data_IF_584080935323
#
_entry.id   IF_584080935323
#
_cell.length_a   1.000
_cell.length_b   1.000
_cell.length_c   1.000
_cell.angle_alpha   90.00
_cell.angle_beta   90.00
_cell.angle_gamma   90.00
#
_symmetry.space_group_name_H-M   'P 1'
#
loop_
_entity.id
_entity.type
_entity.pdbx_description
1 polymer ?
#
# COMPACT_ATOMS: atom_id res chain seq x y z
N UNK A 1 47.26 -7.67 57.70
CA UNK A 1 47.29 -7.91 56.36
C UNK A 1 46.28 -7.64 55.70
N UNK A 2 45.54 -6.68 55.30
CA UNK A 2 44.35 -6.95 53.88
C UNK A 2 45.00 -7.82 52.63
N UNK A 3 43.64 -8.59 52.48
CA UNK A 3 43.55 -8.76 50.87
C UNK A 3 42.50 -9.43 50.70
N UNK A 4 41.84 -8.95 50.71
CA UNK A 4 40.36 -9.58 49.92
C UNK A 4 40.29 -9.54 48.56
N UNK A 5 39.69 -10.25 47.83
CA UNK A 5 39.68 -10.53 46.80
C UNK A 5 38.10 -10.79 46.37
N UNK A 6 37.70 -9.73 45.44
CA UNK A 6 36.21 -9.32 44.85
C UNK A 6 36.25 -10.19 43.57
N UNK A 7 35.47 -11.28 43.72
CA UNK A 7 35.18 -11.91 42.24
C UNK A 7 33.84 -11.28 41.70
N UNK A 8 34.42 -10.33 41.19
CA UNK A 8 33.09 -9.57 40.23
C UNK A 8 31.94 -10.45 39.58
N UNK A 9 31.07 -10.40 39.44
CA UNK A 9 30.27 -11.28 38.84
C UNK A 9 29.37 -9.89 37.98
N UNK A 10 29.96 -10.45 36.50
CA UNK A 10 29.58 -9.82 34.96
C UNK A 10 28.04 -10.29 34.75
N UNK A 11 27.39 -9.72 35.46
CA UNK A 11 25.61 -9.93 34.81
C UNK A 11 25.55 -9.43 33.27
N UNK A 12 25.96 -9.79 32.36
CA UNK A 12 25.13 -9.61 31.00
C UNK A 12 23.72 -9.64 30.89
N UNK A 13 23.45 -8.41 30.82
CA UNK A 13 22.04 -7.94 30.71
C UNK A 13 22.17 -8.39 29.26
N UNK A 14 21.10 -9.02 29.11
CA UNK A 14 20.96 -9.43 27.19
C UNK A 14 19.50 -8.59 27.26
N UNK A 15 19.33 -7.39 26.16
CA UNK A 15 18.09 -6.65 26.32
C UNK A 15 17.27 -7.56 25.38
N UNK A 16 16.24 -7.39 25.40
CA UNK A 16 15.35 -7.75 24.62
C UNK A 16 15.19 -7.24 23.25
N UNK A 17 15.65 -8.39 22.00
CA UNK A 17 15.48 -7.83 20.79
C UNK A 17 13.96 -7.50 20.89
N UNK A 18 13.25 -6.64 20.45
CA UNK A 18 12.26 -6.50 20.11
C UNK A 18 12.16 -7.16 18.59
N UNK A 19 11.47 -8.24 18.56
CA UNK A 19 10.90 -8.50 17.18
C UNK A 19 10.12 -7.90 16.26
N UNK A 20 10.47 -7.60 14.94
CA UNK A 20 9.70 -7.13 14.49
C UNK A 20 8.04 -7.77 14.33
N UNK A 21 6.82 -7.51 14.72
CA UNK A 21 5.83 -7.54 14.42
C UNK A 21 5.47 -8.94 13.49
N UNK A 22 5.37 -10.35 13.80
CA UNK A 22 5.10 -11.38 13.33
C UNK A 22 4.48 -11.45 11.99
N UNK A 23 3.36 -10.22 11.49
CA UNK A 23 2.18 -10.06 10.98
C UNK A 23 2.49 -9.56 9.81
N UNK A 24 1.72 -9.74 9.05
CA UNK A 24 1.29 -8.33 7.68
C UNK A 24 1.30 -7.55 8.01
N UNK A 25 1.84 -6.05 7.58
CA UNK A 25 1.07 -4.97 7.32
C UNK A 25 -0.58 -4.60 6.78
N UNK A 26 -0.18 -5.29 5.77
CA UNK A 26 -1.56 -5.36 4.80
C UNK A 26 -2.80 -4.91 5.42
N UNK A 27 -3.70 -6.24 6.26
CA UNK A 27 -4.85 -5.83 6.69
C UNK A 27 -4.97 -4.01 7.59
N UNK A 28 -3.60 -4.20 8.06
CA UNK A 28 -3.63 -2.35 8.99
C UNK A 28 -4.04 -1.50 7.87
N UNK A 29 -2.81 -1.41 7.05
CA UNK A 29 -2.90 -0.33 5.65
C UNK A 29 -4.47 -0.33 5.01
N UNK A 30 -5.01 -1.75 5.01
CA UNK A 30 -6.44 -1.42 4.39
C UNK A 30 -7.38 -1.08 5.20
N UNK A 31 -7.73 -1.35 6.81
CA UNK A 31 -8.53 -0.75 7.49
C UNK A 31 -8.19 0.68 7.52
N UNK A 32 -7.26 1.34 7.70
CA UNK A 32 -6.59 3.03 7.29
C UNK A 32 -6.71 3.24 6.21
N UNK A 33 -7.20 2.88 5.07
CA UNK A 33 -7.89 3.60 3.92
C UNK A 33 -9.07 3.89 3.70
N UNK A 34 -9.64 2.21 4.37
CA UNK A 34 -10.88 2.90 4.49
C UNK A 34 -11.64 3.33 5.41
N UNK A 35 -10.73 4.02 6.68
CA UNK A 35 -10.96 4.84 7.83
C UNK A 35 -11.27 5.96 7.00
N UNK A 36 -9.58 6.90 6.32
CA UNK A 36 -9.40 8.13 5.35
C UNK A 36 -10.83 8.10 4.47
N UNK A 37 -11.02 7.04 3.77
CA UNK A 37 -11.79 7.11 2.75
C UNK A 37 -13.51 7.82 3.77
N UNK A 38 -13.65 6.96 4.55
CA UNK A 38 -15.30 7.38 5.00
C UNK A 38 -15.00 8.51 5.99
N UNK A 39 -14.01 8.97 6.31
CA UNK A 39 -13.79 10.25 7.21
C UNK A 39 -14.21 11.42 6.10
N UNK A 40 -13.41 11.64 4.88
CA UNK A 40 -13.93 12.34 4.14
C UNK A 40 -15.16 12.03 3.22
N UNK A 41 -15.64 10.87 3.06
CA UNK A 41 -17.04 10.69 2.41
C UNK A 41 -17.55 9.44 2.63
N UNK A 42 -18.60 9.54 3.94
CA UNK A 42 -19.36 8.65 4.58
C UNK A 42 -19.92 7.89 3.56
N UNK A 43 -20.25 8.60 2.55
CA UNK A 43 -21.03 7.80 1.43
C UNK A 43 -19.96 6.55 0.58
N UNK A 44 -18.76 6.76 0.83
CA UNK A 44 -17.79 6.04 -0.04
C UNK A 44 -17.55 4.36 0.05
N UNK A 45 -17.45 3.56 -0.54
CA UNK A 45 -17.90 2.04 -0.98
C UNK A 45 -16.52 1.35 -1.47
N UNK A 46 -15.80 0.60 -1.22
CA UNK A 46 -14.81 -0.42 -1.29
C UNK A 46 -15.44 -0.88 -2.49
N UNK A 47 -15.29 -1.09 -3.92
CA UNK A 47 -15.57 -1.86 -4.88
C UNK A 47 -14.83 -3.00 -5.00
N UNK A 48 -13.39 -3.03 -5.07
CA UNK A 48 -11.91 -4.06 -5.42
C UNK A 48 -11.31 -3.63 -3.97
N UNK A 49 -10.50 -4.87 -4.05
CA UNK A 49 -9.72 -5.52 -3.36
C UNK A 49 -8.93 -6.07 -3.79
N UNK A 50 -7.72 -5.93 -4.54
CA UNK A 50 -6.52 -6.66 -5.08
C UNK A 50 -5.53 -6.76 -4.56
N UNK A 51 -5.18 -8.44 -4.12
CA UNK A 51 -3.92 -8.64 -3.42
C UNK A 51 -3.19 -9.64 -4.23
N UNK A 52 -1.51 -9.55 -4.12
CA UNK A 52 -0.65 -10.59 -4.62
C UNK A 52 0.18 -10.22 -4.38
N UNK A 53 1.89 -10.79 -4.92
CA UNK A 53 2.77 -10.95 -4.88
C UNK A 53 3.50 -10.33 -6.19
N UNK A 54 4.60 -9.05 -6.15
CA UNK A 54 5.30 -9.27 -7.59
C UNK A 54 7.40 -8.78 -6.70
N UNK A 55 7.51 -9.65 -7.86
CA UNK A 55 9.09 -9.16 -7.57
C UNK A 55 9.28 -7.81 -7.88
N UNK A 56 10.95 -7.32 -7.61
CA UNK A 56 11.68 -6.00 -8.30
C UNK A 56 11.40 -5.70 -9.39
N UNK A 57 10.55 -4.42 -10.03
CA UNK A 57 10.27 -4.21 -11.21
C UNK A 57 9.33 -4.52 -11.51
N UNK A 58 8.87 -5.77 -11.08
CA UNK A 58 7.60 -6.10 -11.45
C UNK A 58 6.62 -5.61 -11.88
N UNK A 59 5.71 -5.70 -12.75
CA UNK A 59 4.12 -5.28 -12.71
C UNK A 59 3.11 -5.92 -12.80
N UNK A 60 2.37 -5.62 -11.77
CA UNK A 60 1.15 -6.60 -12.23
C UNK A 60 -0.25 -5.99 -12.34
N UNK A 61 -1.28 -6.48 -13.51
CA UNK A 61 -2.62 -5.88 -13.57
C UNK A 61 -3.47 -6.15 -13.01
N UNK A 62 -4.80 -5.42 -13.27
CA UNK A 62 -6.00 -5.81 -12.65
C UNK A 62 -6.76 -5.32 -13.50
N UNK A 63 -8.05 -6.06 -13.48
CA UNK A 63 -9.40 -4.75 -14.00
C UNK A 63 -10.12 -4.23 -13.47
N UNK A 64 -10.48 -3.52 -13.65
CA UNK A 64 -11.77 -2.23 -12.37
C UNK A 64 -13.24 -1.52 -13.88
N UNK A 65 -13.89 -1.92 -13.08
CA UNK A 65 -14.91 -1.05 -13.82
C UNK A 65 -15.23 0.07 -13.73
N UNK A 66 -15.53 0.99 -13.87
CA UNK A 66 -15.63 2.53 -13.76
C UNK A 66 -16.96 2.71 -14.26
N UNK A 67 -17.65 3.87 -13.86
CA UNK A 67 -18.55 4.67 -14.17
C UNK A 67 -18.14 5.65 -14.38
N UNK A 68 -18.82 6.59 -15.96
CA UNK A 68 -18.88 7.74 -16.06
C UNK A 68 -19.42 8.76 -14.90
N UNK A 69 -17.91 9.67 -15.03
CA UNK A 69 -18.72 10.72 -13.57
C UNK A 69 -18.66 10.74 -12.32
N UNK A 70 -18.60 9.46 -12.05
CA UNK A 70 -18.34 8.81 -10.77
C UNK A 70 -17.04 9.55 -10.30
N UNK A 71 -17.23 9.49 -8.64
CA UNK A 71 -15.64 9.68 -8.14
C UNK A 71 -15.33 8.12 -7.09
N UNK A 72 -13.88 7.85 -8.31
CA UNK A 72 -13.06 7.18 -7.43
C UNK A 72 -11.72 7.04 -6.84
N UNK A 73 -11.40 6.65 -5.90
CA UNK A 73 -10.08 6.79 -5.46
C UNK A 73 -9.33 5.25 -5.25
N UNK A 74 -8.29 5.06 -5.38
CA UNK A 74 -7.31 4.43 -5.63
C UNK A 74 -6.43 4.40 -4.22
N UNK A 75 -5.72 3.22 -3.85
CA UNK A 75 -4.95 3.53 -2.87
C UNK A 75 -3.91 1.75 -3.31
N UNK A 76 -2.43 1.66 -2.98
CA UNK A 76 -1.84 0.56 -2.69
C UNK A 76 -0.88 0.68 -1.58
N UNK A 77 -0.60 -0.41 -1.19
CA UNK A 77 0.03 -0.68 0.14
C UNK A 77 1.40 -1.84 -0.37
N UNK A 78 2.51 -1.97 0.31
CA UNK A 78 3.40 -3.52 0.02
C UNK A 78 3.35 -3.93 1.35
N UNK A 79 4.28 -5.49 1.48
CA UNK A 79 4.56 -5.61 3.30
C UNK A 79 5.74 -4.59 3.28
N UNK A 80 6.32 -4.59 4.86
CA UNK A 80 7.67 -3.57 5.86
C UNK A 80 8.70 -3.75 4.63
N UNK A 81 9.42 -4.61 3.65
CA UNK A 81 10.36 -5.05 3.12
C UNK A 81 10.31 -4.14 1.71
N UNK A 82 9.36 -3.64 1.66
CA UNK A 82 8.98 -2.95 0.56
C UNK A 82 8.94 -1.57 0.61
N UNK A 83 9.99 -1.06 -0.38
CA UNK A 83 10.05 0.75 0.16
C UNK A 83 9.92 1.51 -1.10
N UNK A 84 9.16 1.21 -2.09
CA UNK A 84 8.78 1.62 -3.44
C UNK A 84 7.50 0.57 -4.07
N UNK A 85 6.43 1.46 -4.22
CA UNK A 85 5.37 0.54 -4.99
C UNK A 85 4.74 1.77 -5.94
N UNK A 86 4.42 1.90 -7.15
CA UNK A 86 3.78 2.46 -8.12
C UNK A 86 2.22 2.33 -8.49
N UNK A 87 1.49 2.79 -8.63
CA UNK A 87 0.16 3.03 -8.78
C UNK A 87 0.27 3.47 -10.27
N UNK A 88 -0.80 2.92 -11.66
CA UNK A 88 -0.81 3.45 -12.74
C UNK A 88 -2.27 3.11 -13.13
N UNK A 89 -3.72 4.06 -13.50
CA UNK A 89 -4.66 4.05 -14.13
C UNK A 89 -4.78 4.16 -15.83
N UNK A 90 -4.95 3.18 -16.39
CA UNK A 90 -4.84 3.27 -17.75
C UNK A 90 -6.52 2.98 -18.77
N UNK A 91 -7.16 4.19 -19.51
CA UNK A 91 -8.08 3.22 -20.48
C UNK A 91 -8.15 2.38 -21.06
N UNK A 92 -8.97 1.77 -21.77
CA UNK A 92 -9.20 0.60 -22.38
C UNK A 92 -8.47 1.12 -23.92
N UNK A 93 -8.21 2.23 -24.01
CA UNK A 93 -7.11 2.19 -25.43
C UNK A 93 -6.25 2.51 -25.00
N UNK A 94 -5.25 1.81 -23.49
CA UNK A 94 -4.20 1.83 -23.26
C UNK A 94 -3.64 3.44 -23.11
N UNK A 95 -4.48 4.27 -23.14
CA UNK A 95 -3.81 5.89 -22.55
C UNK A 95 -4.00 6.15 -20.76
N UNK A 96 -2.53 6.33 -20.28
CA UNK A 96 -2.79 6.71 -19.08
C UNK A 96 -3.74 7.95 -18.45
N UNK A 97 -4.52 7.56 -17.47
CA UNK A 97 -5.75 8.23 -16.86
C UNK A 97 -5.23 9.02 -15.49
N UNK A 98 -4.56 8.83 -14.53
CA UNK A 98 -3.61 8.78 -13.75
C UNK A 98 -2.27 8.13 -13.44
N UNK A 99 -1.29 8.46 -12.81
CA UNK A 99 -0.76 8.12 -11.91
C UNK A 99 -0.11 8.30 -10.34
N UNK A 100 0.57 7.70 -9.70
CA UNK A 100 1.28 7.75 -8.59
C UNK A 100 2.72 6.37 -8.61
N UNK A 101 3.64 7.18 -8.73
CA UNK A 101 4.85 6.60 -9.16
C UNK A 101 6.36 7.49 -8.49
N UNK A 102 6.06 8.01 -7.54
CA UNK A 102 7.00 8.61 -6.38
C UNK A 102 8.05 7.39 -5.68
N UNK A 103 8.77 7.87 -5.10
CA UNK A 103 9.27 6.87 -4.14
C UNK A 103 9.27 6.37 -3.24
N UNK A 104 7.90 6.06 -2.86
CA UNK A 104 7.20 6.08 -1.79
C UNK A 104 6.63 4.73 -1.39
N UNK A 105 6.03 3.74 -0.22
CA UNK A 105 5.44 2.91 -0.42
C UNK A 105 3.38 2.75 -0.26
N UNK A 106 3.21 4.40 -0.41
CA UNK A 106 1.94 4.89 -0.41
C UNK A 106 1.70 5.73 -1.44
N UNK A 107 1.18 5.05 -2.75
CA UNK A 107 0.87 5.57 -3.98
C UNK A 107 -0.86 5.77 -3.88
N UNK A 108 -1.22 6.86 -3.73
CA UNK A 108 -2.67 7.40 -4.22
C UNK A 108 -3.33 8.26 -4.56
N UNK A 109 -4.30 8.03 -5.68
CA UNK A 109 -5.13 9.25 -6.35
C UNK A 109 -6.59 9.12 -6.24
N UNK A 110 -7.54 10.17 -6.87
CA UNK A 110 -8.88 10.33 -7.33
C UNK A 110 -9.18 10.58 -8.57
N UNK A 111 -9.89 10.00 -9.43
CA UNK A 111 -10.01 10.12 -10.59
C UNK A 111 -11.56 10.28 -10.71
N UNK A 112 -11.83 10.53 -11.86
CA UNK A 112 -13.55 10.66 -12.11
C UNK A 112 -13.23 10.64 -13.57
N UNK A 113 -13.90 9.34 -14.43
CA UNK A 113 -13.74 8.87 -15.13
C UNK A 113 -14.62 9.40 -16.11
N UNK A 114 -14.52 10.29 -17.75
CA UNK A 114 -15.44 11.11 -18.49
C UNK A 114 -16.21 9.45 -18.60
N UNK A 115 -15.93 8.20 -19.48
CA UNK A 115 -16.73 6.74 -20.30
C UNK A 115 -16.85 6.27 -18.99
N UNK A 116 -17.50 5.41 -19.40
CA UNK A 116 -17.85 4.22 -18.25
C UNK A 116 -16.93 2.74 -19.06
N UNK A 117 -16.93 1.83 -18.46
CA UNK A 117 -15.64 1.34 -19.13
C UNK A 117 -14.80 0.50 -18.21
N UNK A 118 -14.12 -0.39 -18.79
CA UNK A 118 -12.99 -0.84 -18.23
C UNK A 118 -11.74 -0.32 -18.16
N UNK A 119 -11.39 -0.57 -17.13
CA UNK A 119 -9.60 -0.06 -17.31
C UNK A 119 -8.74 -0.98 -16.87
N UNK A 120 -7.16 -0.65 -17.02
CA UNK A 120 -6.08 -1.58 -16.39
C UNK A 120 -5.62 -0.96 -15.41
N UNK A 121 -5.73 -1.27 -13.88
CA UNK A 121 -4.98 -0.76 -12.81
C UNK A 121 -3.99 -1.75 -12.79
N UNK A 122 -2.38 -0.79 -12.88
CA UNK A 122 -0.96 -2.01 -12.83
C UNK A 122 -0.64 -1.33 -11.53
N UNK A 123 -0.17 -2.20 -10.77
CA UNK A 123 0.78 -1.73 -9.54
C UNK A 123 2.29 -2.58 -10.00
N UNK A 124 3.10 -2.14 -9.60
CA UNK A 124 4.51 -1.90 -9.66
C UNK A 124 5.38 -2.26 -8.70
N UNK A 125 6.23 -2.79 -8.24
CA UNK A 125 6.96 -3.10 -6.86
C UNK A 125 8.50 -2.26 -7.66
N UNK A 126 9.14 -1.24 -7.70
CA UNK A 126 10.39 -1.02 -7.85
C UNK A 126 11.19 -1.04 -6.74
N UNK A 127 11.15 -0.98 -5.61
CA UNK A 127 11.52 -1.46 -4.51
C UNK A 127 11.33 -2.65 -3.49
N UNK A 128 11.89 -3.16 -3.30
CA UNK A 128 11.69 -4.71 -2.13
C UNK A 128 12.99 -5.31 -2.12
N UNK A 129 12.88 -5.41 -0.58
CA UNK A 129 14.12 -6.10 -0.34
C UNK A 129 14.14 -7.36 0.01
N UNK A 130 12.81 -8.44 -0.47
CA UNK A 130 12.91 -9.73 -0.42
C UNK A 130 13.17 -10.10 -1.66
N UNK A 131 13.95 -11.15 -1.90
CA UNK A 131 14.06 -11.80 -3.01
C UNK A 131 13.30 -12.62 -4.20
N UNK A 132 12.42 -13.05 -3.36
CA UNK A 132 11.03 -14.14 -3.62
C UNK A 132 9.74 -12.81 -4.18
N UNK A 133 10.43 -11.55 -3.86
CA UNK A 133 9.48 -10.35 -4.30
C UNK A 133 8.63 -10.13 -2.70
N UNK A 134 7.68 -9.03 -2.88
CA UNK A 134 6.78 -8.41 -1.98
C UNK A 134 5.65 -8.73 -2.29
N UNK A 135 4.51 -8.74 -1.02
CA UNK A 135 3.23 -8.68 -1.08
C UNK A 135 2.75 -7.26 -1.30
N UNK A 136 1.39 -6.69 -1.94
CA UNK A 136 0.68 -5.86 -1.67
C UNK A 136 -0.85 -6.02 -1.52
N UNK A 137 -1.64 -4.95 -1.38
CA UNK A 137 -3.02 -4.85 -1.53
C UNK A 137 -2.90 -3.29 -2.53
N UNK A 138 -4.19 -3.37 -3.54
CA UNK A 138 -4.58 -2.44 -4.04
C UNK A 138 -6.09 -2.19 -3.65
N UNK A 139 -6.71 -1.23 -3.14
CA UNK A 139 -7.84 -1.29 -3.09
C UNK A 139 -8.82 0.42 -4.49
N UNK A 140 -9.91 -0.22 -4.22
CA UNK A 140 -10.94 0.66 -5.23
C UNK A 140 -11.99 0.94 -4.54
N UNK A 141 -12.07 2.73 -4.19
CA UNK A 141 -13.81 3.42 -3.73
C UNK A 141 -14.14 3.90 -4.66
N UNK A 142 -15.62 3.88 -4.32
CA UNK A 142 -16.67 4.81 -5.42
C UNK A 142 -16.94 5.46 -4.52
N UNK A 143 -17.13 6.93 -4.77
CA UNK A 143 -17.88 8.04 -3.74
C UNK A 143 -18.44 9.32 -4.35
N UNK A 144 -18.82 9.84 -4.06
CA UNK A 144 -18.99 11.31 -4.45
C UNK A 144 -18.56 12.39 -4.69
N UNK A 145 -17.53 12.35 -4.21
CA UNK A 145 -16.24 13.51 -4.03
C UNK A 145 -14.63 12.49 -4.35
N UNK A 146 -14.14 14.00 -4.50
CA UNK A 146 -12.17 13.89 -4.87
C UNK A 146 -12.51 14.12 -3.27
N UNK A 147 -11.72 13.09 -2.55
CA UNK A 147 -11.17 13.22 -1.30
C UNK A 147 -9.70 13.87 -0.68
N UNK A 148 -9.15 14.10 -2.00
CA UNK A 148 -7.52 14.92 -1.82
C UNK A 148 -7.81 16.01 -2.37
N UNK A 149 -8.79 16.77 -3.12
CA UNK A 149 -9.24 18.02 -3.79
C UNK A 149 -9.14 18.97 -2.27
N UNK A 150 -8.22 20.02 -2.64
CA UNK A 150 -8.62 20.72 -0.95
C UNK A 150 -9.90 21.93 -0.99
#
# INVERSE_FOLDING_TARGET
MKKSVILGLAALLAAPVLAAPAGSYLPAAQELHKRVVKERDPSARQTNLFQGSAKTGETKTHQVQLTAGKYYTFFAACEYNCDNIDLTLKSADGSEVESDTESDDAPMFSVRPARTGRYTLSVTIPGCKTASGCKYSSQVFVGNRDIFAR
#
